data_IF_866523666894
#
_entry.id   IF_866523666894
#
_cell.length_a   1.000
_cell.length_b   1.000
_cell.length_c   1.000
_cell.angle_alpha   90.00
_cell.angle_beta   90.00
_cell.angle_gamma   90.00
#
_symmetry.space_group_name_H-M   'P 1'
#
loop_
_entity.id
_entity.type
_entity.pdbx_description
1 polymer ?
#
# COMPACT_ATOMS: atom_id res chain seq x y z
N UNK A 1 6.13 -10.52 -11.95
CA UNK A 1 6.13 -9.84 -10.70
C UNK A 1 5.83 -8.39 -10.92
N UNK A 2 7.58 -7.83 -11.98
CA UNK A 2 7.84 -6.31 -12.58
C UNK A 2 6.57 -6.08 -13.17
N UNK A 3 6.34 -6.93 -13.64
CA UNK A 3 4.86 -6.41 -14.59
C UNK A 3 3.57 -5.70 -14.09
N UNK A 4 3.36 -6.86 -12.79
CA UNK A 4 2.06 -6.22 -11.72
C UNK A 4 2.65 -5.07 -11.05
N UNK A 5 3.79 -5.07 -10.72
CA UNK A 5 3.83 -3.78 -9.62
C UNK A 5 4.50 -2.74 -10.50
N UNK A 6 4.31 -2.72 -11.76
CA UNK A 6 4.40 -1.22 -13.03
C UNK A 6 2.84 -0.99 -13.19
N UNK A 7 2.34 -1.90 -13.27
CA UNK A 7 0.76 -2.11 -13.78
C UNK A 7 -0.10 -1.39 -12.13
N UNK A 8 0.64 -1.85 -10.65
CA UNK A 8 0.20 -1.44 -9.48
C UNK A 8 0.44 -0.01 -9.75
N UNK A 9 1.82 0.21 -9.94
CA UNK A 9 1.99 1.78 -9.92
C UNK A 9 0.95 2.47 -10.26
N UNK A 10 1.05 2.38 -11.94
CA UNK A 10 0.18 3.12 -12.92
C UNK A 10 -0.94 3.18 -12.70
N UNK A 11 -1.94 2.29 -11.94
CA UNK A 11 -2.93 2.25 -11.38
C UNK A 11 -3.01 2.84 -10.32
N UNK A 12 -2.12 3.02 -8.91
CA UNK A 12 -2.31 3.90 -7.60
C UNK A 12 -2.43 5.49 -8.01
N UNK A 13 -1.20 5.94 -9.31
CA UNK A 13 -1.18 7.11 -9.88
C UNK A 13 -2.03 7.51 -10.26
N UNK A 14 -2.93 7.19 -11.08
CA UNK A 14 -3.85 7.07 -11.97
C UNK A 14 -5.15 7.16 -11.02
N UNK A 15 -5.31 6.72 -10.05
CA UNK A 15 -6.20 6.91 -9.00
C UNK A 15 -6.00 8.47 -8.29
N UNK A 16 -4.48 8.72 -7.41
CA UNK A 16 -4.27 10.15 -7.28
C UNK A 16 -4.17 11.34 -7.80
N UNK A 17 -4.30 11.05 -9.40
CA UNK A 17 -4.79 12.05 -10.05
C UNK A 17 -6.02 12.65 -10.14
N UNK A 18 -7.19 11.69 -9.51
CA UNK A 18 -8.77 12.24 -9.74
C UNK A 18 -9.10 12.45 -8.82
N UNK A 19 -8.35 11.20 -7.48
CA UNK A 19 -8.82 11.63 -6.30
C UNK A 19 -8.34 11.88 -4.95
N UNK A 20 -7.94 12.77 -3.60
CA UNK A 20 -7.47 12.85 -2.83
C UNK A 20 -6.53 11.76 -2.57
N UNK A 21 -5.61 12.04 -2.42
CA UNK A 21 -4.18 10.48 -1.79
C UNK A 21 -5.00 9.87 -1.12
N UNK A 22 -6.00 10.63 -0.14
CA UNK A 22 -5.76 10.01 1.40
C UNK A 22 -7.13 8.78 1.10
N UNK A 23 -8.19 9.44 0.23
CA UNK A 23 -9.10 7.97 -0.58
C UNK A 23 -8.74 6.97 -1.43
N UNK A 24 -7.38 7.45 -2.38
CA UNK A 24 -6.54 6.27 -2.82
C UNK A 24 -6.15 5.40 -2.26
N UNK A 25 -5.01 5.91 -1.01
CA UNK A 25 -4.63 4.89 0.09
C UNK A 25 -5.72 4.21 0.65
N UNK A 26 -6.40 4.44 1.01
CA UNK A 26 -7.91 3.81 2.19
C UNK A 26 -8.48 2.73 1.05
N UNK A 27 -8.41 2.97 -0.20
CA UNK A 27 -8.99 2.19 -1.50
C UNK A 27 -7.60 0.98 -1.57
N UNK A 28 -6.66 1.28 -1.48
CA UNK A 28 -5.35 0.41 -1.85
C UNK A 28 -5.14 -0.50 -0.61
N UNK A 29 -5.21 0.20 0.75
CA UNK A 29 -4.97 -0.38 1.66
C UNK A 29 -6.21 -1.61 2.23
N UNK A 30 -7.10 -2.18 0.71
CA UNK A 30 -7.53 -3.18 0.73
C UNK A 30 -7.22 -4.48 0.71
N UNK A 31 -5.23 -3.98 0.82
CA UNK A 31 -4.81 -5.00 -0.30
C UNK A 31 -4.74 -6.24 0.09
N UNK A 32 -4.79 -6.42 1.92
CA UNK A 32 -3.96 -7.22 2.47
C UNK A 32 -5.29 -8.24 2.60
N UNK A 33 -6.92 -7.74 2.70
CA UNK A 33 -7.96 -8.56 2.62
C UNK A 33 -7.86 -9.62 1.47
N UNK A 34 -7.36 -9.02 0.24
CA UNK A 34 -7.61 -9.28 -1.63
C UNK A 34 -6.08 -10.65 -1.23
N UNK A 35 -5.05 -10.39 -0.96
CA UNK A 35 -3.96 -11.20 -0.52
C UNK A 35 -4.68 -12.37 0.28
N UNK A 36 -5.51 -12.35 1.31
CA UNK A 36 -5.91 -13.25 1.95
C UNK A 36 -7.29 -14.34 1.52
N UNK A 37 -7.64 -13.40 0.80
CA UNK A 37 -9.25 -14.34 -0.47
C UNK A 37 -8.06 -15.00 -1.36
N UNK A 38 -7.32 -14.43 -2.29
CA UNK A 38 -6.52 -15.11 -3.31
C UNK A 38 -5.63 -15.92 -2.07
N UNK A 39 -5.03 -16.27 -1.84
CA UNK A 39 -4.40 -17.24 -0.62
C UNK A 39 -5.68 -18.39 -0.72
N UNK A 40 -6.48 -18.16 -0.06
CA UNK A 40 -7.76 -18.83 0.43
C UNK A 40 -8.43 -19.69 -0.50
N UNK A 41 -8.48 -19.07 -1.82
CA UNK A 41 -9.30 -19.82 -2.89
C UNK A 41 -8.05 -20.18 -3.37
N UNK A 42 -6.79 -19.99 -4.08
CA UNK A 42 -5.61 -21.10 -3.83
C UNK A 42 -5.69 -22.19 -3.77
N UNK A 43 -6.40 -22.78 -2.24
CA UNK A 43 -6.24 -23.53 -1.49
C UNK A 43 -5.05 -23.74 -0.41
N UNK A 44 -5.21 -22.20 -0.01
CA UNK A 44 -4.41 -22.19 1.53
C UNK A 44 -5.27 -22.14 2.75
N UNK A 45 -4.74 -21.69 4.03
CA UNK A 45 -5.17 -22.37 5.02
C UNK A 45 -6.39 -21.05 5.36
N UNK A 46 -7.61 -21.91 5.60
CA UNK A 46 -8.63 -20.88 6.20
C UNK A 46 -8.30 -19.36 7.20
N UNK A 47 -8.50 -18.28 6.29
CA UNK A 47 -8.33 -16.86 7.12
C UNK A 47 -9.05 -17.07 8.59
N UNK A 48 -7.87 -16.80 9.65
CA UNK A 48 -8.72 -17.19 11.09
C UNK A 48 -9.63 -16.18 11.54
N UNK A 49 -10.21 -16.30 12.35
CA UNK A 49 -11.45 -15.19 12.68
C UNK A 49 -10.87 -13.93 13.53
N UNK A 50 -9.79 -13.63 13.69
CA UNK A 50 -9.17 -12.44 14.38
C UNK A 50 -8.87 -12.00 13.08
N UNK A 51 -8.42 -12.41 11.74
CA UNK A 51 -8.09 -11.64 10.80
C UNK A 51 -9.82 -11.21 10.17
N UNK A 52 -10.21 -12.01 10.52
CA UNK A 52 -12.09 -11.41 9.81
C UNK A 52 -11.86 -10.13 10.57
N UNK A 53 -11.57 -9.94 11.95
CA UNK A 53 -12.19 -9.15 12.64
C UNK A 53 -11.10 -7.86 12.65
N UNK A 54 -10.27 -8.04 12.35
CA UNK A 54 -9.16 -7.40 12.33
C UNK A 54 -9.23 -6.46 10.78
N UNK A 55 -8.89 -7.26 9.93
CA UNK A 55 -9.19 -6.50 8.89
C UNK A 55 -9.73 -5.34 8.59
N UNK A 56 -11.29 -5.64 8.69
CA UNK A 56 -12.58 -4.34 8.78
C UNK A 56 -12.29 -3.27 9.82
N UNK A 57 -12.22 -3.88 10.59
CA UNK A 57 -11.11 -3.04 11.97
C UNK A 57 -9.85 -1.95 11.36
N UNK A 58 -9.08 -2.86 10.73
CA UNK A 58 -7.91 -1.61 10.31
C UNK A 58 -8.76 -0.56 8.97
N UNK A 59 -9.65 -1.25 8.45
CA UNK A 59 -9.65 -0.47 7.31
C UNK A 59 -10.97 1.06 8.15
N UNK A 60 -11.42 0.59 8.95
CA UNK A 60 -12.36 1.69 9.96
C UNK A 60 -11.03 2.55 10.71
N UNK A 61 -10.40 1.97 11.34
CA UNK A 61 -9.42 2.81 11.50
C UNK A 61 -8.80 3.74 10.82
N UNK A 62 -8.46 3.48 9.68
CA UNK A 62 -7.91 4.37 8.57
C UNK A 62 -8.90 5.23 7.98
N UNK A 63 -10.32 4.68 8.49
CA UNK A 63 -11.03 6.17 7.60
C UNK A 63 -11.05 7.36 8.38
N UNK A 64 -10.75 7.25 10.07
CA UNK A 64 -10.78 7.98 10.56
C UNK A 64 -9.57 8.65 10.35
N UNK A 65 -8.16 8.06 10.75
CA UNK A 65 -6.84 8.37 10.65
C UNK A 65 -6.39 9.35 9.27
N UNK A 66 -7.19 8.71 8.12
CA UNK A 66 -7.12 9.99 7.05
C UNK A 66 -8.31 10.86 6.41
N UNK A 67 -8.90 10.85 7.39
CA UNK A 67 -10.20 11.96 7.46
C UNK A 67 -10.56 11.75 5.81
N UNK A 68 -11.45 10.59 5.82
CA UNK A 68 -12.30 10.51 5.18
C UNK A 68 -13.40 10.89 4.72
N UNK A 69 -14.33 11.22 6.11
CA UNK A 69 -15.33 11.92 6.19
C UNK A 69 -14.97 13.24 5.77
N UNK A 70 -14.12 14.15 5.81
CA UNK A 70 -13.82 15.24 5.53
C UNK A 70 -13.28 15.50 3.99
N UNK A 71 -12.98 14.75 3.61
CA UNK A 71 -12.49 14.58 1.98
C UNK A 71 -13.43 14.43 1.38
N UNK A 72 -14.94 13.23 1.82
CA UNK A 72 -16.15 13.03 1.21
C UNK A 72 -16.56 14.32 0.81
N UNK A 73 -16.70 15.32 2.06
CA UNK A 73 -17.49 16.34 2.22
C UNK A 73 -16.88 17.04 1.23
N UNK A 74 -15.75 17.58 0.72
CA UNK A 74 -14.64 18.23 0.02
C UNK A 74 -15.13 17.95 -1.24
N UNK A 75 -15.41 16.38 -1.51
CA UNK A 75 -15.87 16.29 -2.98
C UNK A 75 -17.36 16.06 -2.74
N UNK A 76 -18.31 16.36 -2.39
CA UNK A 76 -19.53 16.34 -2.51
C UNK A 76 -19.67 16.77 -3.96
N UNK A 77 -20.94 15.91 -4.88
CA UNK A 77 -21.40 15.77 -6.32
C UNK A 77 -20.10 15.41 -7.15
N UNK A 78 -19.42 14.73 -6.83
CA UNK A 78 -18.23 14.32 -7.97
C UNK A 78 -18.39 12.98 -7.74
N UNK A 79 -19.11 12.42 -7.74
CA UNK A 79 -19.30 11.31 -7.58
C UNK A 79 -18.53 9.98 -8.76
N UNK A 80 -18.60 10.88 -10.10
CA UNK A 80 -18.28 9.74 -11.00
C UNK A 80 -16.63 9.68 -10.41
N UNK A 81 -15.77 11.15 -10.41
CA UNK A 81 -14.67 11.00 -10.35
C UNK A 81 -14.18 10.05 -9.20
N UNK A 82 -15.27 10.24 -7.83
CA UNK A 82 -14.82 9.36 -6.67
C UNK A 82 -14.66 7.77 -7.22
N UNK A 83 -15.56 7.28 -7.98
CA UNK A 83 -16.02 6.09 -8.09
C UNK A 83 -14.78 5.26 -9.22
N UNK A 84 -14.19 6.01 -10.39
CA UNK A 84 -13.67 6.02 -11.10
C UNK A 84 -12.62 6.08 -10.29
N UNK A 85 -11.60 6.63 -9.53
CA UNK A 85 -10.36 6.80 -8.76
C UNK A 85 -10.60 5.95 -7.64
N UNK A 86 -11.36 5.20 -7.40
CA UNK A 86 -11.51 4.29 -6.30
C UNK A 86 -11.09 2.78 -7.01
N UNK A 87 -11.83 2.70 -7.93
CA UNK A 87 -12.06 1.79 -9.03
C UNK A 87 -10.21 1.48 -9.55
N UNK A 88 -9.68 3.11 -9.73
CA UNK A 88 -8.37 2.43 -10.29
C UNK A 88 -6.91 2.16 -8.75
N UNK A 89 -7.70 2.83 -7.66
CA UNK A 89 -7.04 2.26 -6.50
C UNK A 89 -6.90 1.07 -5.98
N UNK A 90 -8.25 0.28 -6.19
CA UNK A 90 -8.91 -1.25 -5.73
C UNK A 90 -8.45 -1.67 -7.03
N UNK A 91 -7.87 -1.89 -8.23
CA UNK A 91 -6.99 -1.97 -9.50
C UNK A 91 -5.56 -2.35 -8.73
N UNK A 92 -4.66 -1.06 -8.37
CA UNK A 92 -3.59 -1.12 -7.90
C UNK A 92 -3.41 -1.94 -6.39
N UNK A 93 -4.77 -2.10 -5.50
CA UNK A 93 -4.99 -3.30 -4.47
C UNK A 93 -4.82 -4.98 -4.78
N UNK A 94 -5.82 -5.54 -5.77
CA UNK A 94 -5.50 -6.30 -6.37
C UNK A 94 -3.99 -6.54 -7.00
N UNK A 95 -3.60 -5.50 -8.00
CA UNK A 95 -2.17 -6.13 -8.52
C UNK A 95 -1.12 -6.07 -7.69
N UNK A 96 -1.37 -5.19 -6.44
CA UNK A 96 -0.01 -5.43 -5.53
C UNK A 96 -0.61 -7.09 -4.38
N UNK A 97 -1.96 -7.01 -4.38
CA UNK A 97 -2.05 -8.34 -3.77
C UNK A 97 -1.86 -9.28 -4.78
N UNK A 98 -1.93 -9.49 -5.87
CA UNK A 98 -1.25 -10.81 -6.76
C UNK A 98 0.42 -10.97 -6.52
N UNK A 99 0.98 -9.37 -6.55
CA UNK A 99 2.63 -9.56 -6.22
C UNK A 99 2.59 -10.19 -5.15
N UNK A 100 2.37 -10.31 -3.71
CA UNK A 100 2.26 -10.88 -2.62
C UNK A 100 2.29 -12.00 -2.64
N UNK A 101 1.10 -12.83 -3.65
CA UNK A 101 0.46 -14.21 -3.71
C UNK A 101 1.58 -14.30 -4.34
N UNK A 102 2.34 -14.30 -5.44
CA UNK A 102 2.89 -14.62 -6.40
C UNK A 102 4.48 -15.53 -5.62
N UNK A 103 4.99 -14.15 -4.89
CA UNK A 103 5.95 -14.01 -3.92
C UNK A 103 5.61 -14.97 -2.99
N UNK A 104 5.07 -15.14 -2.33
CA UNK A 104 5.11 -16.08 -1.28
C UNK A 104 4.31 -17.53 -1.46
N UNK A 105 4.06 -17.74 -2.93
CA UNK A 105 3.85 -19.46 -3.19
C UNK A 105 4.86 -20.09 -4.47
N UNK A 106 5.23 -19.16 -5.15
CA UNK A 106 6.25 -19.34 -5.88
C UNK A 106 7.31 -19.00 -6.01
N UNK A 107 7.65 -18.06 -5.53
CA UNK A 107 9.15 -17.18 -4.93
C UNK A 107 9.53 -17.22 -3.97
N UNK A 108 9.28 -18.28 -2.93
CA UNK A 108 9.66 -17.79 -1.72
C UNK A 108 10.98 -18.44 -1.59
N UNK A 109 11.86 -19.29 -2.34
CA UNK A 109 12.53 -20.13 -2.48
C UNK A 109 13.64 -19.44 -3.06
N UNK A 110 13.63 -18.09 -3.18
CA UNK A 110 14.48 -17.21 -4.24
C UNK A 110 14.51 -15.70 -3.19
N UNK A 111 15.85 -15.52 -3.03
CA UNK A 111 16.49 -14.79 -2.62
C UNK A 111 15.71 -13.11 -2.64
N UNK A 112 15.30 -12.46 -1.89
CA UNK A 112 14.80 -11.60 -1.77
C UNK A 112 15.06 -10.40 -2.38
N UNK A 113 16.55 -10.19 -2.35
CA UNK A 113 17.36 -9.28 -2.85
C UNK A 113 17.38 -9.60 -4.71
N UNK A 114 17.56 -10.42 -5.06
CA UNK A 114 17.60 -10.95 -5.85
C UNK A 114 16.22 -10.90 -7.30
N UNK A 115 15.26 -10.95 -6.38
CA UNK A 115 13.87 -10.88 -6.46
C UNK A 115 13.64 -8.91 -6.41
N UNK A 116 14.05 -8.28 -5.80
CA UNK A 116 13.70 -7.04 -5.25
C UNK A 116 14.55 -6.41 -6.61
N UNK A 117 15.72 -6.60 -7.24
CA UNK A 117 16.47 -6.47 -8.42
C UNK A 117 15.93 -6.43 -9.49
N UNK A 118 15.30 -7.65 -9.66
CA UNK A 118 14.56 -7.93 -10.82
C UNK A 118 13.10 -7.33 -10.97
N UNK A 119 12.33 -7.34 -9.87
CA UNK A 119 11.22 -6.64 -10.01
C UNK A 119 11.07 -4.94 -10.35
N UNK A 120 12.29 -4.32 -9.58
CA UNK A 120 12.22 -3.01 -9.87
C UNK A 120 12.98 -2.75 -11.21
N UNK A 121 14.10 -3.58 -11.65
CA UNK A 121 14.67 -3.18 -13.25
C UNK A 121 13.62 -3.79 -14.05
N UNK A 122 12.59 -4.76 -14.07
CA UNK A 122 11.73 -4.99 -14.71
C UNK A 122 10.44 -3.41 -14.91
N UNK A 123 9.92 -3.04 -13.88
CA UNK A 123 9.62 -2.30 -13.53
C UNK A 123 10.26 -0.70 -14.51
N UNK A 124 11.21 -0.41 -13.94
CA UNK A 124 12.05 0.62 -14.31
C UNK A 124 11.55 1.04 -15.90
N UNK A 125 11.93 -0.18 -16.33
CA UNK A 125 12.23 -0.66 -17.66
C UNK A 125 10.53 0.06 -18.22
N UNK A 126 9.90 -1.27 -17.70
CA UNK A 126 8.18 -0.36 -18.16
C UNK A 126 8.16 0.46 -18.53
N UNK A 127 8.26 1.31 -16.79
CA UNK A 127 7.73 2.74 -16.31
C UNK A 127 8.41 3.82 -17.35
N UNK A 128 9.99 3.35 -17.56
CA UNK A 128 11.11 4.49 -18.43
C UNK A 128 10.50 4.60 -19.75
N UNK A 129 10.30 2.58 -20.39
CA UNK A 129 10.23 2.86 -21.63
C UNK A 129 8.40 3.56 -22.40
N UNK A 130 7.54 3.19 -21.11
CA UNK A 130 5.81 4.28 -21.23
C UNK A 130 6.49 5.64 -21.49
N UNK A 131 7.38 6.03 -20.42
CA UNK A 131 7.11 7.32 -20.23
C UNK A 131 7.59 8.19 -21.08
N UNK A 132 9.02 7.38 -21.91
CA UNK A 132 9.54 7.89 -22.69
C UNK A 132 8.22 7.86 -24.05
N UNK A 133 7.56 7.42 -24.80
CA UNK A 133 6.92 6.89 -25.30
C UNK A 133 5.85 7.83 -25.41
N UNK A 134 5.18 8.21 -24.23
CA UNK A 134 4.60 9.12 -23.93
C UNK A 134 4.77 10.75 -24.23
N UNK A 135 6.45 10.78 -23.93
CA UNK A 135 6.79 12.40 -23.81
C UNK A 135 6.88 12.85 -22.21
N UNK A 136 6.25 11.87 -21.48
CA UNK A 136 6.05 12.27 -19.94
C UNK A 136 7.03 12.02 -19.28
N UNK A 137 8.11 12.11 -19.86
CA UNK A 137 9.79 11.91 -18.82
C UNK A 137 10.20 13.59 -18.47
N UNK A 138 10.23 13.57 -17.09
CA UNK A 138 10.70 15.05 -16.83
C UNK A 138 11.76 15.06 -15.52
N UNK A 139 12.74 15.66 -15.56
CA UNK A 139 13.83 15.29 -14.25
C UNK A 139 13.52 16.32 -13.64
N UNK A 140 14.40 16.46 -12.13
CA UNK A 140 14.05 17.77 -11.23
C UNK A 140 14.67 18.78 -11.80
N UNK A 141 13.99 19.74 -11.68
CA UNK A 141 14.90 20.80 -12.29
C UNK A 141 15.54 21.84 -11.21
N UNK A 142 15.76 21.42 -10.19
CA UNK A 142 16.64 22.14 -8.72
C UNK A 142 17.33 20.44 -7.82
N UNK A 143 18.22 21.35 -7.42
CA UNK A 143 18.79 20.42 -6.13
C UNK A 143 17.93 19.68 -5.17
N UNK A 144 17.04 20.38 -5.32
CA UNK A 144 16.46 20.17 -3.84
C UNK A 144 15.40 18.67 -4.98
N UNK A 145 14.95 18.77 -5.62
CA UNK A 145 13.92 17.66 -6.42
C UNK A 145 14.94 16.32 -6.49
N UNK A 146 16.20 16.77 -6.97
CA UNK A 146 17.17 15.16 -6.82
C UNK A 146 17.47 14.92 -5.62
N UNK A 147 17.41 15.59 -4.41
CA UNK A 147 17.63 15.00 -3.01
C UNK A 147 16.41 14.75 -3.02
N UNK A 148 15.21 15.22 -3.27
CA UNK A 148 13.96 14.28 -2.96
C UNK A 148 13.61 12.81 -3.65
N UNK A 149 14.18 12.74 -5.39
CA UNK A 149 14.32 11.55 -6.17
C UNK A 149 15.55 10.64 -4.97
N UNK A 150 16.74 11.19 -4.91
CA UNK A 150 17.53 10.07 -4.20
C UNK A 150 16.81 9.71 -2.89
N UNK A 151 16.95 10.31 -2.11
CA UNK A 151 15.97 9.89 -0.75
C UNK A 151 14.72 8.80 -0.98
N UNK A 152 13.48 9.71 -1.86
CA UNK A 152 13.10 8.40 -2.25
C UNK A 152 13.17 7.30 -2.77
N UNK A 153 14.15 7.29 -3.62
CA UNK A 153 14.91 5.81 -4.38
C UNK A 153 15.41 5.02 -3.03
N UNK A 154 15.68 5.47 -1.85
CA UNK A 154 17.14 4.77 -1.49
C UNK A 154 15.60 4.33 -0.29
N UNK A 155 14.76 4.87 0.47
CA UNK A 155 13.79 4.36 1.15
C UNK A 155 12.77 3.51 0.57
N UNK A 156 12.36 4.28 -0.50
CA UNK A 156 11.66 3.27 -1.35
C UNK A 156 12.00 1.76 -1.49
N UNK A 157 13.29 1.46 -2.03
CA UNK A 157 14.08 0.83 -2.62
C UNK A 157 14.44 -0.68 -1.74
N UNK A 158 14.73 0.07 -0.07
CA UNK A 158 15.07 -0.32 1.05
C UNK A 158 13.50 -0.64 1.42
N UNK A 159 12.10 -0.42 1.97
CA UNK A 159 11.06 -0.78 2.11
C UNK A 159 10.66 -2.03 1.41
N UNK A 160 10.79 -2.20 0.06
CA UNK A 160 10.54 -3.08 -0.81
C UNK A 160 11.45 -4.00 -0.80
N UNK A 161 12.45 -4.41 -0.61
CA UNK A 161 13.47 -5.04 0.10
C UNK A 161 12.98 -5.75 0.93
N UNK A 162 12.66 -5.16 2.02
CA UNK A 162 12.19 -5.42 3.03
C UNK A 162 11.18 -6.33 3.60
N UNK A 163 9.85 -5.84 2.59
CA UNK A 163 8.67 -6.34 2.37
C UNK A 163 8.75 -7.87 1.58
N UNK A 164 9.74 -7.83 0.57
CA UNK A 164 10.03 -9.17 -0.07
C UNK A 164 11.20 -9.97 0.41
N UNK A 165 11.48 -9.72 1.59
CA UNK A 165 12.30 -10.37 2.33
C UNK A 165 11.60 -10.81 3.79
N UNK A 166 11.08 -10.24 3.96
CA UNK A 166 10.20 -10.21 5.20
C UNK A 166 8.88 -11.41 5.05
N UNK A 167 8.00 -10.80 4.35
CA UNK A 167 6.67 -11.30 4.03
C UNK A 167 6.63 -12.92 3.78
N UNK A 168 7.20 -13.20 2.74
CA UNK A 168 7.31 -14.76 2.64
C UNK A 168 7.51 -15.22 3.72
N UNK A 169 8.06 -14.96 4.64
CA UNK A 169 8.83 -15.60 5.91
C UNK A 169 7.48 -15.37 7.05
N UNK A 170 6.43 -14.86 6.99
CA UNK A 170 5.13 -14.28 7.94
C UNK A 170 4.62 -16.05 7.93
N UNK A 171 4.33 -16.49 8.78
CA UNK A 171 3.92 -17.82 8.99
C UNK A 171 2.71 -17.96 8.17
N UNK A 172 1.33 -16.70 7.98
CA UNK A 172 0.14 -17.09 7.92
C UNK A 172 -0.21 -15.66 6.52
N UNK A 173 -0.83 -15.17 5.97
CA UNK A 173 -0.92 -14.59 5.06
C UNK A 173 -1.89 -13.44 5.62
N UNK A 174 -2.95 -13.73 6.90
CA UNK A 174 -3.73 -12.81 7.40
C UNK A 174 -2.41 -11.81 8.30
N UNK A 175 -0.99 -12.03 8.78
CA UNK A 175 -0.02 -11.35 9.56
C UNK A 175 0.15 -9.94 8.53
N UNK A 176 -0.20 -10.14 6.99
CA UNK A 176 0.18 -9.21 6.24
C UNK A 176 -0.90 -7.61 6.48
N UNK A 177 -1.84 -7.88 7.43
CA UNK A 177 -2.64 -6.99 7.63
C UNK A 177 -1.96 -5.63 8.45
N UNK A 178 -0.43 -6.46 9.22
CA UNK A 178 0.23 -5.56 9.45
C UNK A 178 0.85 -4.59 8.93
N UNK A 179 1.06 -4.49 7.73
CA UNK A 179 1.37 -3.44 6.61
C UNK A 179 0.49 -2.07 6.71
N UNK A 180 -0.81 -2.40 7.10
CA UNK A 180 -1.97 -1.54 7.15
C UNK A 180 -1.25 -0.02 8.28
N UNK A 181 -0.20 -0.68 9.37
CA UNK A 181 0.27 0.60 9.99
C UNK A 181 1.22 1.01 9.10
N UNK A 182 1.37 1.18 7.81
CA UNK A 182 2.12 1.83 7.08
C UNK A 182 1.56 3.43 6.91
N UNK A 183 -0.01 3.76 6.73
CA UNK A 183 -0.04 5.57 7.29
C UNK A 183 -0.09 5.70 8.35
N UNK A 184 -0.42 5.14 9.25
CA UNK A 184 0.04 5.47 10.81
C UNK A 184 1.19 5.94 11.36
N UNK A 185 2.74 5.56 10.59
CA UNK A 185 3.37 5.48 10.38
C UNK A 185 3.84 7.19 9.61
N UNK A 186 2.81 7.37 8.97
CA UNK A 186 3.38 8.26 7.84
C UNK A 186 2.97 9.55 8.87
N UNK A 187 1.46 9.21 9.38
CA UNK A 187 0.65 10.44 10.34
C UNK A 187 2.41 11.07 11.55
N UNK A 188 2.55 9.96 12.38
CA UNK A 188 3.56 10.26 13.05
C UNK A 188 4.53 10.85 12.46
N UNK A 189 5.86 10.44 11.01
CA UNK A 189 6.42 11.17 10.97
C UNK A 189 6.46 12.57 10.23
N UNK A 190 4.88 12.70 9.89
CA UNK A 190 4.32 13.99 9.10
C UNK A 190 3.99 14.60 10.51
N UNK A 191 3.38 14.64 11.57
CA UNK A 191 3.73 15.26 12.70
C UNK A 191 4.72 15.48 13.24
N UNK A 192 5.97 14.70 13.76
CA UNK A 192 7.65 14.87 13.74
C UNK A 192 8.36 15.63 13.46
N UNK A 193 7.95 15.71 11.83
CA UNK A 193 9.12 16.28 11.04
C UNK A 193 8.50 17.04 10.12
N UNK A 194 7.26 17.47 10.02
CA UNK A 194 6.68 18.29 9.30
C UNK A 194 5.75 19.20 10.60
N UNK A 195 5.71 18.83 11.68
CA UNK A 195 5.00 20.08 12.86
C UNK A 195 3.46 19.62 12.36
N UNK A 196 3.14 19.19 11.59
CA UNK A 196 1.56 18.82 11.50
C UNK A 196 0.75 18.33 12.62
N UNK A 197 -0.39 18.85 12.75
CA UNK A 197 -1.06 18.99 13.83
C UNK A 197 -2.28 18.05 13.78
N UNK A 198 -2.16 17.00 14.42
CA UNK A 198 -3.19 15.71 14.15
C UNK A 198 -4.37 16.20 14.74
N UNK A 199 -5.88 15.77 13.73
CA UNK A 199 -7.03 15.88 14.43
C UNK A 199 -7.19 14.79 15.29
N UNK A 200 -7.79 15.48 16.75
CA UNK A 200 -8.37 13.98 17.91
C UNK A 200 -9.01 12.71 17.15
N UNK A 201 -9.67 12.94 16.11
CA UNK A 201 -10.42 12.05 15.45
C UNK A 201 -9.20 10.81 14.60
N UNK A 202 -8.00 11.38 13.84
CA UNK A 202 -6.73 10.83 13.65
C UNK A 202 -6.62 10.08 14.43
N UNK A 203 -5.67 10.50 15.92
CA UNK A 203 -5.59 9.90 16.92
C UNK A 203 -6.49 8.45 16.90
N UNK A 204 -7.83 8.55 17.40
CA UNK A 204 -8.60 7.81 17.54
C UNK A 204 -8.34 6.27 16.45
N UNK A 205 -8.28 6.82 15.00
CA UNK A 205 -8.42 6.24 13.86
C UNK A 205 -7.03 5.41 14.09
N UNK A 206 -6.02 5.91 14.24
CA UNK A 206 -4.32 5.04 14.71
C UNK A 206 -4.56 4.35 15.87
N UNK A 207 -5.42 4.56 16.96
CA UNK A 207 -5.06 3.66 18.17
C UNK A 207 -5.92 2.03 17.62
N UNK A 208 -7.17 2.54 16.70
CA UNK A 208 -8.18 1.43 16.09
C UNK A 208 -7.00 0.49 15.37
N UNK A 209 -6.34 1.36 14.05
CA UNK A 209 -5.42 0.56 13.70
C UNK A 209 -4.31 -0.15 14.27
N UNK A 210 -3.55 0.10 15.61
CA UNK A 210 -2.53 -0.34 15.77
C UNK A 210 -3.21 -1.54 17.06
N UNK A 211 -4.52 -1.32 17.32
CA UNK A 211 -5.25 -2.21 18.10
C UNK A 211 -5.71 -3.47 17.11
N UNK A 212 -5.51 -3.52 15.60
CA UNK A 212 -6.24 -4.37 14.99
C UNK A 212 -5.10 -5.50 14.74
N UNK A 213 -3.74 -4.17 14.80
CA UNK A 213 -2.14 -5.24 14.16
C UNK A 213 -2.00 -5.89 15.22
N UNK A 214 -1.97 -5.68 16.56
CA UNK A 214 -2.22 -6.31 17.94
C UNK A 214 -3.18 -7.66 17.89
N UNK A 215 -4.30 -7.65 17.80
CA UNK A 215 -4.92 -8.31 17.63
C UNK A 215 -4.69 -9.54 16.82
N UNK A 216 -4.35 -9.48 15.38
CA UNK A 216 -3.36 -10.69 14.57
C UNK A 216 -2.21 -11.08 15.39
N UNK A 217 -1.06 -9.95 15.48
CA UNK A 217 0.14 -10.66 16.16
C UNK A 217 -0.19 -11.11 17.57
N UNK A 218 -1.45 -11.16 18.17
CA UNK A 218 -1.35 -11.75 19.55
C UNK A 218 -1.24 -13.34 19.38
N UNK A 219 -0.62 -13.92 20.02
CA UNK A 219 -0.30 -15.29 20.03
C UNK A 219 -1.33 -16.44 20.75
N UNK A 220 -1.59 -17.38 19.76
CA UNK A 220 -2.90 -18.12 20.70
C UNK A 220 -2.04 -18.75 22.14
N UNK A 221 -2.52 -18.77 23.36
CA UNK A 221 -1.92 -19.38 23.96
C UNK A 221 -2.87 -20.34 24.16
#
# INVERSE_FOLDING_TARGET
IGLLVALQSFCLYSAVAIIPVALALLAFNTFPMLYVLLSWAAGGEHPGRRAFVAMPMALAGLVLALDILGTLEAMAGRWAEIGAGVAWALGSAASFASVLFLTTRHLKDVDGRVRTLLTMGTTAVVVGLGGAAAGSLALPADATGWLGLALLTMLYGSAITAIFTVVPKLASPSNTAALNFEPIAALILAWLILGQAMAPRQIVGALIVVGAVILIGAKRH
#
